data_IF_688304266143
#
_entry.id   IF_688304266143
#
_cell.length_a   1.000
_cell.length_b   1.000
_cell.length_c   1.000
_cell.angle_alpha   90.00
_cell.angle_beta   90.00
_cell.angle_gamma   90.00
#
_symmetry.space_group_name_H-M   'P 1'
#
loop_
_entity.id
_entity.type
_entity.pdbx_description
1 polymer ?
#
# COMPACT_ATOMS: atom_id res chain seq x y z
N UNK A 1 7.38 -4.76 16.44
CA UNK A 1 5.19 -5.08 16.34
C UNK A 1 5.42 -3.92 15.07
N UNK A 2 5.96 -4.37 13.47
CA UNK A 2 5.95 -3.61 12.43
C UNK A 2 4.85 -3.49 11.41
N UNK A 3 4.21 -2.44 10.91
CA UNK A 3 3.44 -2.60 10.16
C UNK A 3 3.39 -3.49 8.73
N UNK A 4 2.25 -4.14 8.74
CA UNK A 4 2.50 -4.79 7.33
C UNK A 4 1.60 -4.07 6.14
N UNK A 5 2.79 -4.17 5.18
CA UNK A 5 2.80 -3.06 3.86
C UNK A 5 2.34 -4.42 3.01
N UNK A 6 1.30 -4.08 2.01
CA UNK A 6 0.66 -5.35 0.99
C UNK A 6 0.29 -4.05 -0.37
N UNK A 7 1.33 -4.75 -0.76
CA UNK A 7 0.95 -4.29 -2.62
C UNK A 7 0.30 -5.51 -3.52
N UNK A 8 -0.94 -5.18 -4.01
CA UNK A 8 -1.38 -6.32 -5.01
C UNK A 8 -2.33 -5.33 -5.85
N UNK A 9 -2.69 -6.13 -6.74
CA UNK A 9 -3.54 -5.69 -7.93
C UNK A 9 -4.62 -5.74 -7.82
N UNK A 10 -5.47 -4.97 -7.96
CA UNK A 10 -7.07 -5.19 -8.41
C UNK A 10 -7.51 -6.12 -9.03
N UNK A 11 -9.23 -5.89 -9.21
CA UNK A 11 -9.81 -6.97 -10.30
C UNK A 11 -9.40 -6.26 -11.98
N UNK A 12 -9.65 -4.29 -11.63
CA UNK A 12 -9.19 -3.50 -12.55
C UNK A 12 -7.69 -3.80 -13.40
N UNK A 13 -6.81 -4.45 -12.62
CA UNK A 13 -5.37 -4.54 -12.84
C UNK A 13 -4.53 -3.21 -12.59
N UNK A 14 -5.03 -2.80 -11.94
CA UNK A 14 -4.80 -1.11 -10.90
C UNK A 14 -3.90 -1.77 -9.87
N UNK A 15 -2.70 -1.53 -9.11
CA UNK A 15 -1.75 -1.49 -8.47
C UNK A 15 -2.24 -0.60 -7.02
N UNK A 16 -2.67 -1.57 -6.30
CA UNK A 16 -2.99 -0.49 -4.97
C UNK A 16 -2.10 -1.35 -3.74
N UNK A 17 -2.05 -0.52 -2.87
CA UNK A 17 -0.93 -0.48 -1.43
C UNK A 17 -2.53 -0.74 -0.53
N UNK A 18 -2.54 -1.47 0.52
CA UNK A 18 -2.85 -1.11 2.31
C UNK A 18 -1.67 -1.55 3.03
N UNK A 19 -1.89 -1.18 4.42
CA UNK A 19 -0.88 -0.96 5.27
C UNK A 19 -1.73 -1.45 6.59
N UNK A 20 -1.77 -2.68 7.43
CA UNK A 20 -1.93 -4.01 8.38
C UNK A 20 -1.55 -3.26 9.13
N UNK A 21 -1.45 -2.81 10.45
CA UNK A 21 -1.23 -3.09 11.87
C UNK A 21 -0.93 -4.00 11.95
N UNK A 22 -0.10 -4.05 13.13
CA UNK A 22 0.45 -5.08 14.19
C UNK A 22 -0.91 -5.98 14.84
N UNK A 23 -1.58 -4.94 15.31
CA UNK A 23 -3.35 -5.87 15.38
C UNK A 23 -4.18 -5.94 15.02
N UNK A 24 -4.08 -5.96 13.90
CA UNK A 24 -4.78 -6.74 12.40
C UNK A 24 -5.74 -5.69 11.33
N UNK A 25 -5.66 -4.38 11.92
CA UNK A 25 -6.70 -3.22 11.71
C UNK A 25 -5.73 -2.70 10.38
N UNK A 26 -6.53 -2.57 9.44
CA UNK A 26 -5.96 -1.64 8.27
C UNK A 26 -6.54 -0.38 8.81
N UNK A 27 -4.65 0.04 8.82
CA UNK A 27 -4.82 1.75 9.43
C UNK A 27 -4.59 2.72 8.47
N UNK A 28 -4.25 2.49 6.90
CA UNK A 28 -3.93 2.65 5.53
C UNK A 28 -4.07 1.77 4.15
N UNK A 29 -4.58 2.66 3.51
CA UNK A 29 -5.06 1.81 2.45
C UNK A 29 -4.73 2.97 0.85
N UNK A 30 -4.51 2.38 -0.33
CA UNK A 30 -4.67 3.36 -1.51
C UNK A 30 -6.06 3.69 -1.65
N UNK A 31 -5.99 5.17 -2.18
CA UNK A 31 -7.67 5.89 -2.31
C UNK A 31 -7.57 5.37 -3.77
N UNK A 32 -6.25 5.30 -4.65
CA UNK A 32 -6.46 5.17 -6.21
C UNK A 32 -5.56 4.08 -6.84
N UNK A 33 -6.07 3.57 -8.01
CA UNK A 33 -5.87 2.74 -8.53
C UNK A 33 -4.54 3.11 -9.38
N UNK A 34 -3.09 2.32 -9.31
CA UNK A 34 -2.10 2.78 -10.07
C UNK A 34 -1.97 1.41 -11.35
N UNK A 35 -1.32 2.16 -12.73
CA UNK A 35 -0.90 1.33 -13.79
C UNK A 35 0.01 0.68 -13.30
N UNK A 36 0.66 1.47 -12.96
CA UNK A 36 2.60 1.36 -12.46
C UNK A 36 2.69 1.02 -10.91
N UNK A 37 3.43 -0.16 -10.66
CA UNK A 37 3.53 -0.10 -9.21
C UNK A 37 4.84 0.28 -8.89
N UNK A 38 5.43 1.14 -9.65
CA UNK A 38 6.30 2.48 -8.96
C UNK A 38 5.46 3.58 -8.78
N UNK A 39 4.91 4.11 -9.09
CA UNK A 39 3.41 5.10 -9.15
C UNK A 39 2.86 4.41 -7.08
N UNK A 40 2.24 3.27 -7.55
CA UNK A 40 2.24 2.66 -6.04
C UNK A 40 3.01 3.09 -4.85
N UNK A 41 4.09 2.53 -5.05
CA UNK A 41 4.92 2.22 -3.92
C UNK A 41 5.60 4.12 -3.97
N UNK A 42 5.56 4.84 -4.50
CA UNK A 42 6.30 6.47 -4.42
C UNK A 42 4.72 6.75 -3.67
N UNK A 43 3.22 6.17 -3.93
CA UNK A 43 2.58 7.36 -3.18
C UNK A 43 2.16 6.27 -1.81
N UNK A 44 2.40 4.99 -1.51
CA UNK A 44 2.81 5.06 -0.26
C UNK A 44 3.76 5.26 0.36
N UNK A 45 5.14 5.78 -0.09
CA UNK A 45 6.40 6.34 0.55
C UNK A 45 5.70 7.87 1.34
N UNK A 46 4.73 8.20 0.13
CA UNK A 46 4.11 9.13 0.89
C UNK A 46 3.11 8.98 1.95
N UNK A 47 2.84 8.10 2.50
CA UNK A 47 1.79 7.91 3.39
C UNK A 47 2.65 7.12 4.48
N UNK A 48 4.01 7.45 4.67
CA UNK A 48 4.83 6.66 5.52
C UNK A 48 5.24 5.05 5.17
N UNK A 49 5.42 4.65 4.09
CA UNK A 49 5.97 3.45 3.74
C UNK A 49 7.80 3.98 3.79
N UNK A 50 8.50 3.30 4.50
CA UNK A 50 9.88 3.30 4.20
C UNK A 50 10.04 1.72 3.53
N UNK A 51 11.03 1.49 2.31
CA UNK A 51 11.84 0.21 2.38
C UNK A 51 13.01 0.14 3.32
N UNK A 52 12.90 -0.13 4.42
CA UNK A 52 14.29 -0.60 5.46
C UNK A 52 14.68 -1.48 4.50
#
# INVERSE_FOLDING_TARGET
MEDKWEFYKDKSDEWRWRRTASNGRIVGASSEGYKNKQDCINNAIRNGYSKE
#
